data_IF_488256354226
#
_entry.id   IF_488256354226
#
_cell.length_a   1.000
_cell.length_b   1.000
_cell.length_c   1.000
_cell.angle_alpha   90.00
_cell.angle_beta   90.00
_cell.angle_gamma   90.00
#
_symmetry.space_group_name_H-M   'P 1'
#
loop_
_entity.id
_entity.type
_entity.pdbx_description
1 polymer ?
#
# COMPACT_ATOMS: atom_id res chain seq x y z
N UNK A 1 6.62 9.26 89.52
CA UNK A 1 5.92 9.38 88.19
C UNK A 1 7.22 10.28 87.37
N UNK A 2 7.36 9.69 86.00
CA UNK A 2 8.38 10.21 85.46
C UNK A 2 7.66 10.48 83.93
N UNK A 3 7.48 11.21 83.27
CA UNK A 3 6.99 11.36 82.36
C UNK A 3 7.92 11.47 80.85
N UNK A 4 8.31 10.38 79.88
CA UNK A 4 9.30 10.29 78.90
C UNK A 4 8.62 10.90 78.25
N UNK A 5 9.14 12.15 77.59
CA UNK A 5 8.99 12.54 75.77
C UNK A 5 9.36 11.98 75.21
N UNK A 6 8.72 11.37 73.79
CA UNK A 6 9.12 10.35 72.69
C UNK A 6 9.45 11.41 71.60
N UNK A 7 10.64 11.87 71.14
CA UNK A 7 10.43 12.71 69.89
C UNK A 7 10.61 11.97 68.70
N UNK A 8 9.06 12.28 67.81
CA UNK A 8 8.59 11.89 66.27
C UNK A 8 9.58 12.33 65.56
N UNK A 9 10.89 12.18 64.67
CA UNK A 9 11.60 12.71 63.89
C UNK A 9 10.51 12.53 62.55
N UNK A 10 10.19 13.65 62.01
CA UNK A 10 9.78 13.68 60.41
C UNK A 10 10.35 13.38 59.43
N UNK A 11 11.11 12.61 58.69
CA UNK A 11 11.68 12.21 57.52
C UNK A 11 11.05 13.23 56.54
N UNK A 12 10.66 14.07 55.71
CA UNK A 12 10.86 14.45 54.75
C UNK A 12 10.89 13.89 53.22
N UNK A 13 10.72 13.03 52.40
CA UNK A 13 11.19 12.57 51.44
C UNK A 13 10.85 13.46 50.49
N UNK A 14 11.50 13.90 49.90
CA UNK A 14 11.54 14.68 48.80
C UNK A 14 11.27 14.30 47.16
N UNK A 15 9.87 13.96 46.86
CA UNK A 15 9.88 13.14 45.54
C UNK A 15 10.11 14.26 44.47
N UNK A 16 10.98 14.25 44.46
CA UNK A 16 11.48 14.68 42.39
C UNK A 16 10.63 13.91 41.45
N UNK A 17 9.70 14.39 40.97
CA UNK A 17 8.84 14.01 40.07
C UNK A 17 9.41 14.82 38.67
N UNK A 18 10.59 14.19 38.23
CA UNK A 18 11.09 13.73 36.60
C UNK A 18 9.84 14.09 35.63
N UNK A 19 8.77 14.95 35.21
CA UNK A 19 8.29 15.65 34.36
C UNK A 19 9.11 15.05 33.33
N UNK A 20 9.04 14.26 32.64
CA UNK A 20 9.16 13.61 31.17
C UNK A 20 8.42 14.52 30.11
N UNK A 21 8.94 15.53 29.71
CA UNK A 21 8.55 16.61 28.50
C UNK A 21 7.79 15.19 27.69
N UNK A 22 6.27 14.50 26.94
CA UNK A 22 6.22 13.45 25.80
C UNK A 22 6.60 14.67 25.06
N UNK A 23 8.08 14.59 23.82
CA UNK A 23 8.02 15.28 22.39
C UNK A 23 7.25 14.80 21.72
N UNK A 24 5.95 14.86 21.47
CA UNK A 24 5.02 14.06 20.40
C UNK A 24 5.67 14.58 19.25
N UNK A 25 6.59 14.48 18.92
CA UNK A 25 7.25 13.82 17.64
C UNK A 25 7.82 12.54 17.61
N UNK A 26 7.58 11.56 17.60
CA UNK A 26 7.05 10.44 17.58
C UNK A 26 7.57 10.43 15.92
N UNK A 27 8.80 10.88 15.51
CA UNK A 27 9.03 9.95 14.06
C UNK A 27 8.84 8.73 14.13
N UNK A 28 8.17 7.77 13.62
CA UNK A 28 7.94 6.26 13.98
C UNK A 28 9.56 5.93 13.53
N UNK A 29 10.60 5.86 14.15
CA UNK A 29 11.88 5.20 14.38
C UNK A 29 11.61 3.75 13.46
N UNK A 30 11.97 3.83 12.11
CA UNK A 30 12.07 2.69 11.52
C UNK A 30 13.64 2.33 12.25
N UNK A 31 13.56 1.11 13.14
CA UNK A 31 14.75 0.28 13.57
C UNK A 31 15.71 -0.25 13.00
N UNK A 32 16.75 0.37 13.45
CA UNK A 32 17.81 0.48 12.56
C UNK A 32 18.65 -1.45 12.98
N UNK A 33 18.33 -1.71 11.75
CA UNK A 33 18.81 -3.18 11.94
C UNK A 33 20.55 -3.19 11.12
N UNK A 34 21.57 -3.85 11.83
CA UNK A 34 23.04 -3.92 11.14
C UNK A 34 23.24 -4.07 10.10
N UNK A 35 24.18 -3.62 8.74
CA UNK A 35 24.46 -3.95 7.26
C UNK A 35 23.53 -5.38 7.01
N UNK A 36 22.64 -5.01 6.30
CA UNK A 36 22.04 -6.00 5.81
C UNK A 36 22.36 -6.59 4.22
N UNK A 37 23.08 -8.02 4.27
CA UNK A 37 23.66 -8.40 2.92
C UNK A 37 22.81 -8.28 1.87
N UNK A 38 23.23 -8.38 0.68
CA UNK A 38 22.17 -8.37 -0.68
C UNK A 38 22.33 -9.56 -1.00
N UNK A 39 20.56 -10.59 -1.43
CA UNK A 39 21.09 -12.12 -1.63
C UNK A 39 20.74 -11.67 -3.22
N UNK A 40 21.70 -12.82 -3.83
CA UNK A 40 21.49 -13.11 -5.37
C UNK A 40 20.04 -13.66 -5.22
N UNK A 41 19.70 -12.95 -6.90
CA UNK A 41 18.22 -13.87 -6.86
C UNK A 41 18.39 -15.36 -7.66
N UNK A 42 17.69 -16.15 -7.91
CA UNK A 42 17.21 -17.74 -8.32
C UNK A 42 18.26 -17.27 -9.63
N UNK A 43 18.73 -18.42 -10.57
CA UNK A 43 19.87 -18.84 -11.54
C UNK A 43 18.79 -17.98 -12.86
N UNK A 44 18.91 -17.05 -13.17
CA UNK A 44 18.56 -16.62 -14.63
C UNK A 44 17.33 -16.20 -14.68
N UNK A 45 16.86 -15.24 -13.37
CA UNK A 45 16.38 -14.29 -12.82
C UNK A 45 16.93 -13.10 -12.41
N UNK A 46 16.05 -11.41 -12.59
CA UNK A 46 16.19 -10.93 -11.57
C UNK A 46 15.35 -10.81 -10.31
N UNK A 47 15.75 -10.30 -9.27
CA UNK A 47 14.51 -10.40 -8.08
C UNK A 47 13.39 -9.36 -8.32
N UNK A 48 13.46 -8.55 -9.20
CA UNK A 48 12.00 -7.45 -9.60
C UNK A 48 11.20 -8.58 -11.01
N UNK A 49 12.16 -9.31 -11.42
CA UNK A 49 11.06 -10.28 -11.94
C UNK A 49 10.27 -11.36 -11.23
N UNK A 50 10.40 -11.97 -9.92
CA UNK A 50 10.10 -12.59 -9.22
C UNK A 50 8.88 -11.71 -8.50
N UNK A 51 7.76 -12.14 -8.97
CA UNK A 51 6.34 -12.00 -8.26
C UNK A 51 5.25 -12.74 -7.60
N UNK A 52 4.55 -13.14 -6.43
CA UNK A 52 3.78 -14.00 -6.07
C UNK A 52 2.70 -12.79 -5.44
N UNK A 53 1.53 -13.85 -5.56
CA UNK A 53 0.67 -13.12 -4.45
C UNK A 53 0.56 -13.77 -2.91
N UNK A 54 0.29 -13.02 -1.90
CA UNK A 54 0.01 -12.42 -0.26
C UNK A 54 -1.58 -13.39 0.07
N UNK A 55 -1.09 -13.74 1.32
CA UNK A 55 -2.86 -14.09 1.99
C UNK A 55 -3.53 -13.02 2.10
N UNK A 56 -2.64 -11.96 2.49
CA UNK A 56 -2.92 -10.49 3.01
C UNK A 56 -3.48 -9.71 1.64
N UNK A 57 -3.69 -10.21 0.08
CA UNK A 57 -4.22 -9.61 -0.69
C UNK A 57 -3.61 -8.65 -1.57
N UNK A 58 -2.20 -8.41 -1.09
CA UNK A 58 -1.15 -8.23 -2.21
C UNK A 58 -0.98 -8.79 -3.10
N UNK A 59 0.23 -8.08 -4.08
CA UNK A 59 1.67 -8.76 -4.56
C UNK A 59 2.26 -7.97 -4.11
N UNK A 60 3.51 -9.25 -4.19
CA UNK A 60 4.95 -8.68 -3.46
C UNK A 60 6.03 -9.45 -5.14
N UNK A 61 6.93 -8.37 -4.89
CA UNK A 61 7.72 -8.13 -5.87
C UNK A 61 9.04 -8.30 -5.10
N UNK A 62 10.02 -9.00 -5.55
CA UNK A 62 11.24 -8.98 -5.16
C UNK A 62 12.10 -10.70 -4.30
N UNK A 63 12.85 -10.56 -3.57
CA UNK A 63 13.16 -11.47 -2.45
C UNK A 63 11.78 -11.84 -1.25
N UNK A 64 11.47 -12.80 -1.48
CA UNK A 64 10.28 -13.42 -0.68
C UNK A 64 10.90 -13.53 1.01
N UNK A 65 12.26 -13.60 1.18
CA UNK A 65 12.83 -14.11 2.73
C UNK A 65 13.36 -12.52 2.94
N UNK A 66 13.27 -11.17 1.86
CA UNK A 66 14.08 -10.20 1.93
C UNK A 66 13.90 -9.45 4.01
N UNK A 67 14.85 -9.32 4.20
CA UNK A 67 14.72 -8.80 5.68
C UNK A 67 13.93 -7.70 5.87
N UNK A 68 13.77 -6.88 4.87
CA UNK A 68 12.87 -5.46 4.73
C UNK A 68 11.51 -5.79 3.87
N UNK A 69 10.65 -5.61 4.91
CA UNK A 69 9.21 -5.63 3.90
C UNK A 69 8.29 -4.30 3.90
N UNK A 70 8.87 -4.21 2.76
CA UNK A 70 8.02 -3.09 2.64
C UNK A 70 6.47 -3.03 1.96
N UNK A 71 5.53 -2.36 2.45
CA UNK A 71 4.00 -2.95 2.30
C UNK A 71 3.24 -1.32 1.76
N UNK A 72 3.06 -1.13 0.24
CA UNK A 72 2.13 -0.24 0.28
C UNK A 72 0.84 -0.56 -0.02
N UNK A 73 -0.30 0.48 0.60
CA UNK A 73 -1.39 0.37 0.15
C UNK A 73 -2.17 1.58 -0.55
N UNK A 74 -2.12 1.17 -1.99
CA UNK A 74 -2.20 2.18 -3.10
C UNK A 74 -3.80 1.79 -3.54
N UNK A 75 -4.90 2.79 -4.56
CA UNK A 75 -5.71 3.22 -5.17
C UNK A 75 -4.90 3.08 -6.72
N UNK A 76 -6.02 2.43 -7.08
CA UNK A 76 -5.72 2.90 -9.16
C UNK A 76 -5.81 3.87 -9.46
N UNK A 77 -7.00 4.74 -8.75
CA UNK A 77 -7.89 6.26 -8.89
C UNK A 77 -7.23 6.95 -8.36
N UNK A 78 -6.05 6.89 -7.35
CA UNK A 78 -5.33 8.11 -6.57
C UNK A 78 -3.89 8.26 -7.56
N UNK A 79 -4.23 10.15 -7.27
CA UNK A 79 -3.20 10.92 -8.26
C UNK A 79 -2.00 10.40 -7.27
N UNK A 80 -1.78 10.62 -5.71
CA UNK A 80 -0.76 10.78 -5.24
C UNK A 80 -0.08 9.13 -5.55
N UNK A 81 -0.69 8.32 -5.44
CA UNK A 81 -0.05 6.70 -5.89
C UNK A 81 0.25 7.10 -7.22
N UNK A 82 -0.22 7.29 -8.25
CA UNK A 82 0.07 7.53 -9.80
C UNK A 82 1.54 8.68 -9.49
N UNK A 83 1.83 9.70 -8.88
CA UNK A 83 2.91 10.11 -8.24
C UNK A 83 3.96 9.54 -7.60
N UNK A 84 3.62 8.85 -6.72
CA UNK A 84 4.67 8.01 -6.24
C UNK A 84 5.14 7.07 -7.47
N UNK A 85 4.53 6.54 -7.94
CA UNK A 85 4.96 5.38 -9.47
C UNK A 85 5.81 5.60 -10.23
N UNK A 86 5.39 7.19 -10.44
CA UNK A 86 6.15 7.96 -11.43
C UNK A 86 7.67 8.65 -11.09
N UNK A 87 7.70 8.08 -9.40
CA UNK A 87 8.72 9.26 -8.89
C UNK A 87 9.40 8.16 -8.01
N UNK A 88 9.30 7.30 -7.84
CA UNK A 88 9.91 6.28 -6.21
C UNK A 88 10.27 4.90 -6.88
N UNK A 89 9.18 4.90 -7.50
CA UNK A 89 8.97 2.88 -7.94
C UNK A 89 10.21 2.66 -8.97
N UNK A 90 10.82 3.04 -9.95
CA UNK A 90 12.10 2.69 -10.41
C UNK A 90 13.43 3.25 -9.61
N UNK A 91 13.75 3.93 -8.75
CA UNK A 91 14.47 3.76 -7.82
C UNK A 91 14.27 2.93 -6.69
N UNK A 92 12.94 2.67 -6.30
CA UNK A 92 12.75 1.48 -5.37
C UNK A 92 13.36 0.35 -5.82
N UNK A 93 13.03 0.16 -7.03
CA UNK A 93 13.09 -1.29 -7.79
C UNK A 93 14.59 -1.77 -7.72
N UNK A 94 15.46 0.01 -7.83
CA UNK A 94 16.88 -0.46 -8.60
C UNK A 94 17.74 -0.15 -7.16
N UNK A 95 17.43 0.42 -6.21
CA UNK A 95 18.71 0.28 -5.36
C UNK A 95 17.99 -0.73 -4.24
N UNK A 96 16.80 -1.00 -4.06
CA UNK A 96 16.70 -2.12 -3.51
C UNK A 96 16.04 -3.37 -3.43
N UNK A 97 15.06 -3.82 -4.02
CA UNK A 97 14.39 -4.79 -4.77
C UNK A 97 15.45 -5.38 -5.42
N UNK A 98 15.97 -5.24 -6.40
CA UNK A 98 16.80 -5.77 -7.42
C UNK A 98 18.38 -6.37 -6.35
N UNK A 99 18.57 -5.95 -5.22
CA UNK A 99 19.44 -6.32 -4.24
C UNK A 99 18.75 -7.30 -3.12
N UNK A 100 18.02 -7.75 -3.48
CA UNK A 100 17.29 -8.72 -2.46
C UNK A 100 17.22 -8.44 -1.00
N UNK A 101 17.47 -7.00 -0.38
CA UNK A 101 17.43 -6.80 0.45
C UNK A 101 15.85 -6.21 0.90
N UNK A 102 15.59 -5.96 -0.12
CA UNK A 102 14.17 -5.69 0.05
C UNK A 102 12.78 -6.14 -0.76
N UNK A 103 11.76 -6.50 0.12
CA UNK A 103 10.59 -6.95 -0.74
C UNK A 103 9.78 -6.07 -0.85
N UNK A 104 9.19 -6.00 -2.07
CA UNK A 104 7.63 -4.66 -2.05
C UNK A 104 6.63 -5.41 -2.48
N UNK A 105 5.64 -5.16 -1.65
CA UNK A 105 4.41 -5.29 -1.69
C UNK A 105 3.05 -4.53 -2.26
N UNK A 106 2.49 -4.82 -2.77
CA UNK A 106 1.58 -3.74 -3.78
C UNK A 106 0.09 -4.14 -2.97
N UNK A 107 -0.44 -3.65 -1.99
CA UNK A 107 -1.76 -3.85 -1.70
C UNK A 107 -3.21 -2.86 -1.96
N UNK A 108 -3.80 -3.25 -2.71
CA UNK A 108 -5.11 -2.54 -3.57
C UNK A 108 -6.20 -1.86 -2.51
N UNK A 109 -6.17 -0.81 -2.18
CA UNK A 109 -6.90 0.48 -1.58
C UNK A 109 -8.04 0.39 -1.99
N UNK A 110 -9.30 0.36 -1.81
CA UNK A 110 -10.83 0.85 -2.62
C UNK A 110 -11.15 2.33 -1.96
N UNK A 111 -10.96 3.31 -2.29
CA UNK A 111 -10.82 4.93 -2.28
C UNK A 111 -12.50 5.14 -3.21
N UNK A 112 -12.05 4.72 -4.57
CA UNK A 112 -13.57 5.06 -5.05
C UNK A 112 -14.19 4.12 -5.50
N UNK A 113 -15.23 3.99 -6.33
CA UNK A 113 -16.47 3.08 -6.40
C UNK A 113 -15.88 2.01 -7.59
N UNK A 114 -14.60 2.89 -8.80
CA UNK A 114 -13.61 2.44 -10.29
C UNK A 114 -12.60 1.58 -9.61
N UNK A 115 -11.79 1.59 -7.94
CA UNK A 115 -11.29 0.78 -7.77
C UNK A 115 -11.26 -0.53 -7.52
N UNK A 116 -12.75 -1.33 -7.47
CA UNK A 116 -12.83 -2.91 -7.44
C UNK A 116 -13.09 -3.27 -8.58
N UNK A 117 -13.65 -2.60 -9.74
CA UNK A 117 -13.00 -3.37 -11.04
C UNK A 117 -11.78 -3.23 -11.66
N UNK A 118 -11.36 -2.09 -11.21
CA UNK A 118 -9.62 -1.89 -11.66
C UNK A 118 -9.75 -3.40 -10.69
N UNK A 119 -9.21 -3.65 -9.60
CA UNK A 119 -8.61 -4.22 -8.54
C UNK A 119 -8.99 -5.35 -9.33
N UNK A 120 -10.22 -6.33 -9.83
CA UNK A 120 -10.37 -7.38 -10.55
C UNK A 120 -9.93 -7.46 -11.64
N UNK A 121 -9.89 -6.74 -12.45
CA UNK A 121 -9.41 -6.71 -13.52
C UNK A 121 -7.99 -7.07 -13.59
N UNK A 122 -6.94 -6.33 -12.49
CA UNK A 122 -5.35 -6.34 -12.36
C UNK A 122 -5.25 -7.62 -11.72
N UNK A 123 -6.11 -8.27 -11.16
CA UNK A 123 -6.03 -9.22 -10.33
C UNK A 123 -6.54 -10.85 -11.51
N UNK A 124 -7.28 -10.26 -12.53
CA UNK A 124 -7.37 -11.27 -13.46
C UNK A 124 -6.48 -12.23 -14.03
N UNK A 125 -5.41 -11.19 -14.13
CA UNK A 125 -3.94 -11.91 -15.50
C UNK A 125 -3.46 -12.72 -14.66
N UNK A 126 -3.27 -12.72 -12.68
CA UNK A 126 -2.25 -13.03 -11.93
C UNK A 126 -1.52 -12.15 -11.35
N UNK A 127 -0.09 -12.55 -10.75
CA UNK A 127 0.67 -12.00 -10.01
C UNK A 127 1.84 -11.33 -11.57
N UNK A 128 2.29 -12.49 -12.05
CA UNK A 128 3.46 -11.91 -12.90
C UNK A 128 3.24 -11.12 -13.79
N UNK A 129 2.08 -10.17 -14.28
CA UNK A 129 2.26 -9.15 -14.92
C UNK A 129 1.98 -8.03 -14.24
N UNK A 130 1.39 -8.03 -12.75
CA UNK A 130 0.56 -7.24 -12.24
C UNK A 130 1.36 -5.55 -12.30
N UNK A 131 2.72 -5.86 -11.17
CA UNK A 131 3.66 -4.47 -11.41
C UNK A 131 3.96 -3.75 -12.71
N UNK A 132 4.12 -4.84 -14.17
CA UNK A 132 4.06 -3.95 -15.20
C UNK A 132 2.73 -3.41 -15.50
N UNK A 133 1.25 -4.20 -15.50
CA UNK A 133 0.23 -3.50 -15.57
C UNK A 133 -0.23 -2.36 -14.52
N UNK A 134 0.15 -2.60 -13.59
CA UNK A 134 0.39 -0.85 -12.36
C UNK A 134 1.09 0.40 -13.13
N UNK A 135 1.78 0.41 -13.16
CA UNK A 135 2.57 1.35 -13.93
C UNK A 135 2.20 2.03 -15.38
N UNK A 136 1.79 0.90 -15.99
CA UNK A 136 0.85 1.10 -17.38
C UNK A 136 -0.25 1.85 -17.07
N UNK A 137 -0.92 1.31 -16.01
CA UNK A 137 -2.16 1.77 -15.72
C UNK A 137 -2.49 3.35 -15.07
N UNK A 138 -1.59 3.12 -14.42
CA UNK A 138 -0.79 4.87 -13.89
C UNK A 138 -0.67 5.94 -14.74
N UNK A 139 0.19 5.30 -15.92
CA UNK A 139 0.38 6.08 -16.78
C UNK A 139 -0.90 6.61 -18.04
N UNK A 140 -1.98 6.00 -17.73
CA UNK A 140 -3.12 6.16 -18.28
C UNK A 140 -3.96 6.96 -17.12
N UNK A 141 -3.45 7.01 -16.06
CA UNK A 141 -5.03 7.38 -14.90
C UNK A 141 -5.97 8.30 -15.29
N UNK A 142 -4.62 9.69 -15.63
CA UNK A 142 -5.57 10.91 -15.51
C UNK A 142 -6.63 10.87 -17.05
N UNK A 143 -6.42 9.79 -18.11
CA UNK A 143 -7.83 10.09 -19.37
C UNK A 143 -8.26 9.50 -18.91
N UNK A 144 -8.34 7.94 -18.05
CA UNK A 144 -9.76 7.14 -17.34
C UNK A 144 -10.10 7.98 -16.37
N UNK A 145 -9.55 8.72 -15.35
CA UNK A 145 -10.00 9.54 -14.35
C UNK A 145 -11.11 10.68 -15.23
N UNK A 146 -10.39 11.37 -16.11
CA UNK A 146 -11.32 12.19 -17.38
C UNK A 146 -12.78 12.02 -18.04
N UNK A 147 -12.94 10.83 -17.68
CA UNK A 147 -14.25 9.88 -18.88
C UNK A 147 -15.34 9.75 -17.65
N UNK A 148 -14.84 9.35 -16.16
CA UNK A 148 -15.81 8.89 -15.02
C UNK A 148 -15.90 10.46 -14.78
N UNK A 149 -15.35 11.27 -14.52
CA UNK A 149 -15.41 13.04 -13.75
C UNK A 149 -16.90 13.38 -15.54
N UNK A 150 -16.47 13.46 -16.36
CA UNK A 150 -17.59 13.44 -17.33
C UNK A 150 -18.70 12.95 -17.33
N UNK A 151 -19.07 11.71 -16.42
CA UNK A 151 -20.19 11.45 -16.13
C UNK A 151 -21.56 12.19 -15.64
N UNK A 152 -22.46 12.33 -16.33
CA UNK A 152 -23.64 13.49 -16.07
C UNK A 152 -24.38 12.54 -14.31
N UNK A 153 -24.68 13.36 -13.41
CA UNK A 153 -25.54 13.01 -12.11
C UNK A 153 -26.55 11.46 -12.58
N UNK A 154 -27.12 12.19 -13.81
CA UNK A 154 -28.21 10.64 -14.37
C UNK A 154 -27.45 9.50 -14.76
N UNK A 155 -26.32 9.62 -15.40
CA UNK A 155 -25.19 8.22 -15.67
C UNK A 155 -25.32 7.54 -14.26
N UNK A 156 -24.45 8.66 -13.58
CA UNK A 156 -24.00 7.90 -11.94
C UNK A 156 -24.47 7.24 -11.55
N UNK A 157 -25.97 7.99 -11.44
CA UNK A 157 -27.42 7.13 -10.53
C UNK A 157 -27.53 5.87 -11.32
N UNK A 158 -28.20 6.05 -12.76
CA UNK A 158 -28.44 5.21 -13.43
C UNK A 158 -27.12 3.54 -12.97
N UNK A 159 -26.28 3.94 -13.30
CA UNK A 159 -24.64 3.13 -12.90
C UNK A 159 -24.84 2.46 -11.56
N UNK A 160 -25.23 3.58 -10.80
CA UNK A 160 -24.89 3.08 -9.29
C UNK A 160 -26.57 1.78 -8.76
N UNK A 161 -27.78 2.11 -9.53
CA UNK A 161 -28.59 1.24 -9.37
C UNK A 161 -28.52 -0.18 -9.76
N UNK A 162 -27.34 0.03 -10.83
CA UNK A 162 -27.06 -1.91 -11.29
C UNK A 162 -26.41 -2.60 -10.25
N UNK A 163 -26.94 -4.40 -10.22
CA UNK A 163 -26.15 -5.33 -9.45
C UNK A 163 -24.50 -5.02 -9.42
N UNK A 164 -24.11 -5.56 -8.55
CA UNK A 164 -22.37 -5.28 -8.24
C UNK A 164 -21.42 -5.49 -9.97
N UNK A 165 -22.13 -6.83 -10.11
CA UNK A 165 -21.36 -7.20 -11.79
C UNK A 165 -21.46 -6.46 -12.94
N UNK A 166 -23.14 -5.72 -12.89
CA UNK A 166 -23.29 -4.72 -14.22
C UNK A 166 -22.56 -3.63 -13.53
N UNK A 167 -22.47 -3.19 -12.75
CA UNK A 167 -22.19 -1.71 -12.30
C UNK A 167 -20.42 -2.07 -13.10
N UNK A 168 -19.69 -2.81 -12.46
CA UNK A 168 -18.92 -3.28 -12.25
C UNK A 168 -18.44 -3.19 -14.13
N UNK A 169 -18.77 -3.52 -14.83
CA UNK A 169 -18.72 -4.14 -16.35
C UNK A 169 -19.29 -2.30 -16.87
N UNK A 170 -19.69 -1.87 -16.49
CA UNK A 170 -20.61 -0.37 -16.65
C UNK A 170 -18.98 1.11 -16.59
N UNK A 171 -19.09 0.66 -15.57
CA UNK A 171 -17.68 1.27 -15.56
C UNK A 171 -16.39 1.22 -16.39
N UNK A 172 -15.98 -0.58 -16.73
CA UNK A 172 -15.07 -1.01 -16.93
C UNK A 172 -15.44 -0.52 -18.77
N UNK A 173 -16.42 0.08 -18.94
CA UNK A 173 -16.97 0.08 -20.43
C UNK A 173 -16.17 1.95 -20.55
N UNK A 174 -16.78 2.39 -19.13
CA UNK A 174 -16.74 3.82 -19.48
C UNK A 174 -15.22 4.29 -19.15
N UNK A 175 -14.96 3.62 -18.62
CA UNK A 175 -13.49 3.78 -18.00
C UNK A 175 -12.48 3.36 -19.34
N UNK A 176 -12.98 2.98 -20.67
CA UNK A 176 -12.25 2.29 -21.66
C UNK A 176 -11.22 1.28 -20.97
N UNK A 177 -11.66 0.18 -20.12
CA UNK A 177 -10.82 -0.79 -19.34
C UNK A 177 -10.99 -1.90 -20.04
N UNK A 178 -11.85 -2.38 -21.15
CA UNK A 178 -11.72 -3.33 -22.10
C UNK A 178 -10.77 -3.24 -23.34
N UNK A 179 -11.02 -1.97 -23.83
CA UNK A 179 -9.47 -1.49 -24.86
C UNK A 179 -8.22 -1.79 -23.97
N UNK A 180 -8.01 -1.16 -22.71
CA UNK A 180 -6.69 -1.32 -22.36
C UNK A 180 -6.25 -2.62 -21.98
N UNK A 181 -6.99 -3.73 -21.04
CA UNK A 181 -6.43 -4.75 -20.94
C UNK A 181 -6.55 -5.81 -22.00
N UNK A 182 -7.35 -5.61 -23.48
CA UNK A 182 -7.38 -6.59 -23.98
C UNK A 182 -6.35 -6.14 -24.97
N UNK A 183 -5.59 -5.09 -24.92
CA UNK A 183 -4.34 -4.78 -25.96
C UNK A 183 -3.60 -5.68 -24.91
N UNK A 184 -3.66 -5.84 -23.38
CA UNK A 184 -2.45 -6.70 -22.58
C UNK A 184 -2.59 -7.93 -22.24
N UNK A 185 -3.82 -8.92 -23.05
CA UNK A 185 -4.13 -10.29 -23.36
C UNK A 185 -4.93 -10.35 -22.22
N UNK A 186 -5.52 -9.62 -22.05
CA UNK A 186 -7.04 -9.95 -21.42
C UNK A 186 -8.65 -9.71 -22.37
N UNK A 187 -8.65 -10.71 -23.11
CA UNK A 187 -10.29 -10.46 -23.69
C UNK A 187 -11.62 -10.36 -23.25
N UNK A 188 -12.16 -9.93 -23.37
CA UNK A 188 -13.65 -8.80 -23.23
C UNK A 188 -14.41 -10.41 -22.33
N UNK A 189 -14.40 -11.72 -22.58
CA UNK A 189 -15.54 -12.49 -22.06
C UNK A 189 -14.58 -12.99 -20.82
N UNK A 190 -12.98 -13.17 -20.53
CA UNK A 190 -12.32 -12.98 -19.46
C UNK A 190 -12.57 -12.24 -18.89
N UNK A 191 -12.54 -10.64 -19.16
CA UNK A 191 -12.52 -9.63 -18.12
C UNK A 191 -13.71 -9.38 -17.50
N UNK A 192 -14.96 -10.14 -18.69
CA UNK A 192 -16.05 -9.68 -17.97
C UNK A 192 -16.71 -11.27 -17.09
N UNK A 193 -16.25 -12.28 -17.03
CA UNK A 193 -16.41 -13.02 -16.29
C UNK A 193 -15.20 -13.01 -14.69
N UNK A 194 -14.15 -12.19 -15.01
CA UNK A 194 -13.81 -11.72 -13.80
C UNK A 194 -14.25 -10.52 -13.03
N UNK A 195 -15.08 -9.41 -13.53
CA UNK A 195 -15.97 -8.41 -12.82
C UNK A 195 -17.16 -9.40 -12.40
N UNK A 196 -17.28 -10.76 -12.93
CA UNK A 196 -18.80 -10.99 -12.48
C UNK A 196 -18.28 -11.89 -11.45
N UNK A 197 -16.97 -12.51 -10.79
CA UNK A 197 -16.27 -13.16 -9.81
C UNK A 197 -16.99 -12.60 -8.15
N UNK A 198 -18.58 -12.80 -8.03
CA UNK A 198 -18.94 -12.45 -6.44
C UNK A 198 -17.70 -12.54 -5.42
N UNK A 199 -17.07 -14.47 -5.58
CA UNK A 199 -15.85 -14.82 -4.53
C UNK A 199 -15.07 -13.73 -4.70
N UNK A 200 -14.60 -13.54 -5.53
CA UNK A 200 -13.36 -12.26 -5.75
C UNK A 200 -13.72 -11.12 -5.29
N UNK A 201 -15.06 -10.54 -5.44
CA UNK A 201 -15.89 -9.08 -5.06
C UNK A 201 -15.65 -9.20 -3.57
N UNK A 202 -15.89 -10.30 -2.86
CA UNK A 202 -15.87 -10.49 -1.45
C UNK A 202 -15.07 -10.13 -0.68
N UNK A 203 -13.86 -10.79 -1.85
CA UNK A 203 -12.47 -11.12 -1.06
C UNK A 203 -11.76 -9.90 -0.99
N UNK A 204 -12.10 -9.12 -2.06
CA UNK A 204 -11.31 -7.71 -2.36
C UNK A 204 -11.79 -6.64 -1.32
N UNK A 205 -13.08 -7.03 -1.26
CA UNK A 205 -13.81 -5.88 0.05
C UNK A 205 -13.43 -6.37 1.22
N UNK A 206 -13.31 -7.44 1.56
CA UNK A 206 -12.89 -8.45 3.35
C UNK A 206 -11.52 -7.69 3.03
N UNK A 207 -10.41 -7.21 2.11
CA UNK A 207 -9.06 -7.01 2.14
C UNK A 207 -9.11 -5.61 2.72
N UNK A 208 -10.20 -5.14 1.62
CA UNK A 208 -10.20 -3.41 2.30
C UNK A 208 -10.59 -2.78 3.28
N UNK A 209 -11.89 -3.91 3.93
CA UNK A 209 -12.07 -3.12 5.21
C UNK A 209 -11.53 -3.92 6.30
N UNK A 210 -10.07 -4.64 6.17
CA UNK A 210 -9.55 -5.52 7.34
C UNK A 210 -8.44 -4.52 7.38
N UNK A 211 -8.05 -3.62 6.05
CA UNK A 211 -6.80 -2.62 5.97
C UNK A 211 -7.73 -1.13 6.75
N UNK A 212 -8.63 -1.12 6.35
CA UNK A 212 -9.22 -0.11 7.29
C UNK A 212 -9.32 0.11 8.95
N UNK A 213 -9.41 -1.47 9.11
CA UNK A 213 -9.51 -1.81 10.77
C UNK A 213 -7.99 -1.89 11.11
N UNK A 214 -6.99 -2.06 10.63
CA UNK A 214 -5.31 -1.80 10.40
C UNK A 214 -5.15 -0.07 10.88
N UNK A 215 -5.96 0.50 10.10
CA UNK A 215 -5.73 1.78 10.58
C UNK A 215 -5.23 2.37 9.13
N UNK A 216 -5.40 1.95 7.99
CA UNK A 216 -5.32 2.58 6.40
C UNK A 216 -6.56 3.72 6.07
N UNK A 217 -6.24 4.81 6.00
CA UNK A 217 -7.45 5.40 5.74
C UNK A 217 -6.99 6.58 4.65
N UNK A 218 -5.96 6.44 4.06
CA UNK A 218 -5.43 6.92 3.05
C UNK A 218 -4.67 6.57 2.23
N UNK A 219 -4.13 7.07 1.07
CA UNK A 219 -3.04 6.14 -0.39
C UNK A 219 -2.49 7.91 -0.36
N UNK A 220 -1.49 7.13 -1.05
CA UNK A 220 -1.00 5.87 -0.74
C UNK A 220 -0.37 6.07 0.78
N UNK A 221 -0.45 4.84 1.48
CA UNK A 221 0.23 4.45 2.87
C UNK A 221 1.38 3.15 2.77
N UNK A 222 2.39 3.41 4.03
CA UNK A 222 3.21 2.33 4.09
C UNK A 222 3.27 1.87 4.89
N UNK A 223 3.78 0.70 4.80
CA UNK A 223 4.40 -0.48 6.27
C UNK A 223 5.87 -0.32 6.51
N UNK A 224 6.96 -0.65 7.15
CA UNK A 224 7.88 -1.03 7.21
C UNK A 224 8.03 -2.35 8.18
N UNK A 225 7.76 -3.48 7.69
CA UNK A 225 8.73 -4.61 8.61
C UNK A 225 6.73 -4.71 9.45
N UNK A 226 6.00 -4.62 8.84
CA UNK A 226 4.80 -4.60 9.48
C UNK A 226 4.59 -3.27 10.59
N UNK A 227 5.24 -2.57 10.61
CA UNK A 227 4.90 -0.79 11.17
C UNK A 227 4.75 -0.16 10.40
N UNK A 228 3.60 0.36 10.08
CA UNK A 228 3.24 1.76 9.84
C UNK A 228 4.30 2.77 9.74
N UNK A 229 4.41 3.26 8.45
CA UNK A 229 5.29 4.23 8.08
C UNK A 229 4.71 5.87 8.03
N UNK A 230 4.95 6.90 8.59
CA UNK A 230 4.61 7.98 8.50
C UNK A 230 5.21 8.89 7.33
N UNK A 231 5.12 10.07 6.82
CA UNK A 231 5.82 10.68 6.08
C UNK A 231 4.86 11.62 5.97
N UNK A 232 5.72 12.99 5.53
CA UNK A 232 4.89 14.39 5.34
C UNK A 232 4.78 14.34 3.94
N UNK A 233 3.22 14.36 3.87
CA UNK A 233 2.28 14.51 2.74
C UNK A 233 2.27 15.74 2.03
N UNK A 234 2.82 16.93 2.48
CA UNK A 234 3.35 18.44 1.88
C UNK A 234 4.50 18.15 1.17
N UNK A 235 5.83 16.92 1.33
CA UNK A 235 6.70 16.94 0.89
C UNK A 235 6.79 15.60 -0.30
N UNK A 236 8.05 15.74 -1.36
CA UNK A 236 8.22 14.21 -1.77
C UNK A 236 7.92 13.11 -0.80
N UNK A 237 7.31 12.00 -1.75
CA UNK A 237 7.12 10.73 -0.41
C UNK A 237 9.04 10.43 -1.12
N UNK A 238 9.35 9.57 -2.15
CA UNK A 238 10.70 8.63 -2.39
C UNK A 238 11.85 9.64 -1.49
N UNK A 239 11.83 10.72 -1.52
CA UNK A 239 13.34 11.10 -0.73
C UNK A 239 13.24 10.83 0.84
N UNK A 240 12.40 11.12 1.16
CA UNK A 240 11.55 10.62 2.78
C UNK A 240 11.30 8.35 3.04
N UNK A 241 10.88 8.27 1.89
CA UNK A 241 11.35 6.52 2.12
C UNK A 241 12.20 6.16 1.65
N UNK A 242 13.36 6.78 0.69
CA UNK A 242 14.71 6.33 0.38
C UNK A 242 15.39 6.44 2.48
N UNK A 243 15.33 7.50 2.99
CA UNK A 243 16.09 7.64 3.84
C UNK A 243 15.65 5.97 4.97
N UNK A 244 14.43 6.24 5.07
CA UNK A 244 13.74 4.70 5.87
C UNK A 244 13.96 3.80 5.48
N UNK A 245 14.25 3.29 4.18
CA UNK A 245 14.61 1.85 3.53
C UNK A 245 16.67 1.33 3.85
N UNK A 246 17.05 3.27 3.92
CA UNK A 246 18.54 3.02 3.94
C UNK A 246 18.89 2.95 5.58
N UNK A 247 18.22 3.59 6.90
CA UNK A 247 17.90 3.06 7.82
C UNK A 247 17.97 1.88 7.88
N UNK A 248 16.39 1.19 7.58
CA UNK A 248 16.06 -0.38 7.42
C UNK A 248 17.16 -1.31 7.30
N UNK A 249 17.76 -0.86 5.87
CA UNK A 249 18.69 -2.13 5.47
C UNK A 249 19.86 -1.74 5.77
N UNK A 250 20.27 -0.60 6.94
CA UNK A 250 22.12 -0.62 8.03
C UNK A 250 23.28 -0.04 7.17
N UNK A 251 22.34 0.93 5.88
CA UNK A 251 23.02 2.03 5.25
C UNK A 251 23.73 3.39 5.97
#
# INVERSE_FOLDING_TARGET
>A
MKRSFAAAALVAVALAACSKKTDNNAVNVVESHGPVAAVPPPAGKQWTDVVSATAEGGYVMGNPNAPVKLVEYASFSCPHCKHFAETGVDPLKSKYVATGKVSWEFRSFLIHSMDAPLTLLMRCRGPEPFFALTEQLYAQQDDMMKKFIAMSPAEQQRIGALPPAENFKAQAEIGGLYGFFGARGLPRPQADACLSDQKATDQISAWASKYSEDGINSTPSFAINGTPWEYEATSEIWPQLDQALTRATGG
#
